data_IF_386399934889
#
_entry.id   IF_386399934889
#
_cell.length_a   1.000
_cell.length_b   1.000
_cell.length_c   1.000
_cell.angle_alpha   90.00
_cell.angle_beta   90.00
_cell.angle_gamma   90.00
#
_symmetry.space_group_name_H-M   'P 1'
#
loop_
_entity.id
_entity.type
_entity.pdbx_description
1 polymer ?
#
# COMPACT_ATOMS: atom_id res chain seq x y z
N UNK A 1 32.48 1.08 39.52
CA UNK A 1 32.88 1.15 37.85
C UNK A 1 32.91 2.58 37.48
N UNK A 2 34.29 3.04 37.23
CA UNK A 2 34.93 4.73 36.81
C UNK A 2 34.56 4.80 35.38
N UNK A 3 33.38 5.98 35.42
CA UNK A 3 33.17 6.75 34.65
C UNK A 3 34.35 7.37 33.19
N UNK A 4 34.79 7.04 32.20
CA UNK A 4 35.81 7.01 31.52
C UNK A 4 35.47 8.14 30.21
N UNK A 5 35.36 9.15 30.25
CA UNK A 5 34.83 10.01 29.19
C UNK A 5 36.23 10.81 28.90
N UNK A 6 36.85 10.91 28.29
CA UNK A 6 38.31 12.04 27.54
C UNK A 6 37.63 13.31 26.79
N UNK A 7 38.54 14.45 26.99
CA UNK A 7 38.03 15.75 26.45
C UNK A 7 37.91 15.88 25.14
N UNK A 8 37.14 17.18 24.96
CA UNK A 8 36.93 17.57 23.27
C UNK A 8 38.05 18.59 23.08
N UNK A 9 37.82 19.39 21.77
CA UNK A 9 38.88 19.28 20.65
C UNK A 9 39.93 20.25 20.69
N UNK A 10 41.21 19.93 20.51
CA UNK A 10 42.42 20.59 19.63
C UNK A 10 42.15 21.61 18.42
N UNK A 11 41.85 22.93 18.77
CA UNK A 11 42.00 23.86 17.44
C UNK A 11 43.53 24.30 17.05
N UNK A 12 43.97 24.47 15.98
CA UNK A 12 45.26 25.12 15.70
C UNK A 12 45.33 23.88 14.17
N UNK A 13 45.52 24.80 13.10
CA UNK A 13 46.31 25.24 12.09
C UNK A 13 45.78 25.85 11.10
N UNK A 14 45.79 26.93 10.79
CA UNK A 14 45.86 28.12 9.29
C UNK A 14 46.63 27.36 8.65
N UNK A 15 46.87 27.43 7.35
CA UNK A 15 47.80 27.22 6.44
C UNK A 15 47.29 27.83 4.98
N UNK A 16 47.14 29.33 4.60
CA UNK A 16 46.82 29.73 3.62
C UNK A 16 48.46 30.34 2.84
N UNK A 17 48.36 29.43 1.51
CA UNK A 17 49.54 29.94 1.02
C UNK A 17 49.92 28.85 -0.16
N UNK A 18 49.58 28.48 -1.20
CA UNK A 18 50.25 29.12 -2.52
C UNK A 18 49.59 28.96 -3.40
N UNK A 19 49.72 30.29 -4.34
CA UNK A 19 48.97 30.60 -5.69
C UNK A 19 50.09 30.27 -6.74
N UNK A 20 49.51 28.79 -7.58
CA UNK A 20 50.36 28.81 -9.04
C UNK A 20 49.13 28.98 -9.89
N UNK A 21 49.17 30.25 -11.02
CA UNK A 21 48.83 30.20 -12.01
C UNK A 21 49.41 29.90 -13.41
N UNK A 22 49.06 28.80 -14.29
CA UNK A 22 49.24 28.88 -15.32
C UNK A 22 48.01 28.10 -16.24
N UNK A 23 47.77 28.50 -17.35
CA UNK A 23 46.58 28.05 -18.60
C UNK A 23 47.09 27.16 -19.50
N UNK A 24 46.01 26.81 -19.73
CA UNK A 24 45.80 26.16 -21.61
C UNK A 24 46.91 25.34 -21.99
N UNK A 25 45.78 23.88 -22.12
CA UNK A 25 46.44 23.06 -23.00
C UNK A 25 45.02 22.34 -23.52
N UNK A 26 44.54 22.48 -24.79
CA UNK A 26 43.47 22.35 -25.80
C UNK A 26 43.76 20.79 -25.79
N UNK A 27 42.65 19.84 -26.10
CA UNK A 27 41.75 18.96 -27.01
C UNK A 27 42.57 17.68 -26.82
N UNK A 28 41.26 16.87 -27.51
CA UNK A 28 40.27 16.87 -28.17
C UNK A 28 38.95 16.16 -28.25
N UNK A 29 38.18 16.88 -28.49
CA UNK A 29 36.97 15.84 -28.74
C UNK A 29 37.06 14.43 -29.36
N UNK A 30 36.73 13.45 -28.59
CA UNK A 30 36.49 11.86 -28.78
C UNK A 30 35.03 11.51 -28.85
N UNK A 31 35.06 10.77 -30.30
CA UNK A 31 34.35 10.17 -30.60
C UNK A 31 33.42 8.87 -30.20
N UNK A 32 32.23 9.28 -29.97
CA UNK A 32 31.03 7.94 -30.32
C UNK A 32 30.99 7.23 -28.69
N UNK A 33 29.56 7.23 -29.26
CA UNK A 33 28.85 5.89 -29.00
C UNK A 33 29.06 5.38 -27.74
N UNK A 34 28.13 5.33 -27.15
CA UNK A 34 27.39 4.65 -26.07
C UNK A 34 26.14 5.13 -26.15
N UNK A 35 25.04 4.91 -27.20
CA UNK A 35 24.26 4.84 -27.19
C UNK A 35 23.49 3.53 -26.29
N UNK A 36 23.10 3.66 -25.05
CA UNK A 36 22.54 2.59 -24.11
C UNK A 36 21.71 2.62 -25.01
N UNK A 37 21.24 1.72 -25.43
CA UNK A 37 20.01 1.63 -25.58
C UNK A 37 18.85 1.19 -24.60
N UNK A 38 18.07 2.69 -24.55
CA UNK A 38 17.00 2.68 -23.53
C UNK A 38 16.47 1.26 -23.45
N UNK A 39 16.29 0.29 -23.09
CA UNK A 39 15.66 -0.57 -23.02
C UNK A 39 14.10 -0.24 -22.05
N UNK A 40 13.86 0.82 -21.96
CA UNK A 40 12.61 0.95 -21.62
C UNK A 40 10.98 1.08 -22.39
N UNK A 41 10.69 -0.27 -22.94
CA UNK A 41 9.29 -0.96 -23.72
C UNK A 41 9.24 -1.87 -23.05
N UNK A 42 9.94 -3.12 -22.29
CA UNK A 42 9.29 -4.41 -21.70
C UNK A 42 8.16 -4.39 -20.50
N UNK A 43 8.53 -3.32 -19.93
CA UNK A 43 7.30 -2.65 -18.64
C UNK A 43 6.39 -2.74 -18.92
N UNK A 44 5.59 -2.60 -20.25
CA UNK A 44 3.83 -2.11 -20.64
C UNK A 44 3.46 -3.78 -20.41
N UNK A 45 3.62 -4.37 -21.08
CA UNK A 45 3.29 -5.52 -21.13
C UNK A 45 2.73 -6.80 -20.12
N UNK A 46 2.94 -6.19 -18.82
CA UNK A 46 3.32 -7.01 -17.35
C UNK A 46 1.92 -6.14 -16.43
N UNK A 47 1.47 -4.80 -17.04
CA UNK A 47 0.86 -3.97 -16.52
C UNK A 47 -0.86 -4.86 -16.57
N UNK A 48 -1.65 -5.19 -17.45
CA UNK A 48 -2.97 -5.70 -17.93
C UNK A 48 -3.12 -6.81 -16.64
N UNK A 49 -2.52 -8.10 -16.64
CA UNK A 49 -2.54 -8.80 -15.85
C UNK A 49 -3.01 -8.54 -14.02
N UNK A 50 -1.61 -7.90 -13.71
CA UNK A 50 -1.71 -6.98 -12.32
C UNK A 50 -3.19 -6.36 -11.73
N UNK A 51 -3.51 -5.76 -12.89
CA UNK A 51 -4.49 -4.72 -12.77
C UNK A 51 -5.91 -5.43 -12.73
N UNK A 52 -5.91 -6.82 -13.55
CA UNK A 52 -6.97 -7.31 -13.39
C UNK A 52 -7.67 -8.48 -12.23
N UNK A 53 -6.04 -8.74 -11.81
CA UNK A 53 -6.27 -9.56 -10.40
C UNK A 53 -6.17 -8.54 -9.18
N UNK A 54 -6.16 -7.27 -9.50
CA UNK A 54 -6.58 -6.22 -8.45
C UNK A 54 -7.92 -6.25 -8.36
N UNK A 55 -8.48 -5.84 -9.21
CA UNK A 55 -10.03 -5.51 -9.26
C UNK A 55 -10.93 -6.82 -9.13
N UNK A 56 -9.72 -8.49 -9.32
CA UNK A 56 -11.17 -9.53 -8.83
C UNK A 56 -10.84 -9.76 -7.50
N UNK A 57 -9.20 -9.52 -6.96
CA UNK A 57 -9.36 -9.21 -5.33
C UNK A 57 -10.08 -8.16 -4.54
N UNK A 58 -10.81 -7.30 -5.06
CA UNK A 58 -10.87 -6.05 -4.62
C UNK A 58 -12.55 -6.51 -4.69
N UNK A 59 -13.73 -7.29 -5.87
CA UNK A 59 -14.27 -7.71 -5.34
C UNK A 59 -14.44 -8.68 -4.89
N UNK A 60 -13.83 -9.60 -4.80
CA UNK A 60 -13.57 -10.48 -3.44
C UNK A 60 -14.04 -10.42 -2.05
N UNK A 61 -12.70 -9.36 -1.58
CA UNK A 61 -12.90 -8.09 -0.66
C UNK A 61 -13.91 -8.18 -0.12
N UNK A 62 -14.28 -7.27 -1.27
CA UNK A 62 -16.24 -6.28 -1.25
C UNK A 62 -17.25 -7.92 -1.09
N UNK A 63 -17.33 -8.74 -1.45
CA UNK A 63 -18.34 -10.21 -1.16
C UNK A 63 -17.82 -10.78 -0.21
N UNK A 64 -16.61 -11.01 0.83
CA UNK A 64 -16.27 -11.40 1.84
C UNK A 64 -16.87 -10.66 3.29
N UNK A 65 -16.80 -9.36 2.69
CA UNK A 65 -17.82 -8.45 3.69
C UNK A 65 -18.67 -8.40 3.85
N UNK A 66 -19.58 -8.25 2.71
CA UNK A 66 -21.23 -8.28 2.69
C UNK A 66 -21.14 -9.51 3.38
N UNK A 67 -20.66 -10.82 2.85
CA UNK A 67 -21.27 -12.05 3.26
C UNK A 67 -20.62 -12.41 5.26
N UNK A 68 -19.67 -11.09 5.60
CA UNK A 68 -19.56 -11.44 6.81
C UNK A 68 -20.02 -11.39 8.22
N UNK A 69 -21.16 -10.10 7.60
CA UNK A 69 -21.91 -8.76 7.90
C UNK A 69 -23.27 -9.84 8.12
N UNK A 70 -23.92 -10.69 6.77
CA UNK A 70 -24.87 -11.37 6.80
C UNK A 70 -25.17 -12.37 7.78
N UNK A 71 -23.34 -13.33 7.59
CA UNK A 71 -23.43 -14.47 8.35
C UNK A 71 -23.11 -14.47 9.66
N UNK A 72 -22.36 -13.14 10.42
CA UNK A 72 -22.60 -12.41 12.09
C UNK A 72 -23.96 -11.78 12.29
N UNK A 73 -24.58 -11.45 12.13
CA UNK A 73 -25.80 -10.57 12.06
C UNK A 73 -26.91 -11.82 12.43
N UNK A 74 -26.94 -12.68 10.65
CA UNK A 74 -27.97 -13.76 10.99
C UNK A 74 -27.55 -14.77 11.76
N UNK A 75 -26.15 -14.90 12.54
CA UNK A 75 -26.09 -15.94 13.07
C UNK A 75 -26.21 -15.80 14.52
N UNK A 76 -25.66 -14.72 14.64
CA UNK A 76 -26.48 -14.05 16.00
C UNK A 76 -27.99 -14.33 16.25
N UNK A 77 -28.67 -13.59 15.27
CA UNK A 77 -30.49 -13.60 15.35
C UNK A 77 -30.67 -15.10 15.76
N UNK A 78 -30.32 -15.89 14.82
CA UNK A 78 -30.47 -17.14 15.17
C UNK A 78 -29.82 -17.92 16.76
N UNK A 79 -28.58 -17.52 16.91
CA UNK A 79 -28.57 -17.98 18.51
C UNK A 79 -29.30 -16.86 19.54
N UNK A 80 -30.17 -15.95 19.33
CA UNK A 80 -31.27 -15.56 20.18
C UNK A 80 -32.61 -15.92 19.71
N UNK A 81 -32.81 -16.75 18.64
CA UNK A 81 -34.07 -17.20 18.22
C UNK A 81 -34.41 -18.51 19.18
N UNK A 82 -32.99 -19.33 18.78
CA UNK A 82 -32.80 -20.19 20.00
C UNK A 82 -32.76 -20.33 21.27
N UNK A 83 -32.31 -19.38 22.31
CA UNK A 83 -32.06 -19.23 23.02
C UNK A 83 -33.38 -18.66 23.97
N UNK A 84 -34.06 -18.04 22.91
CA UNK A 84 -35.97 -17.87 23.14
C UNK A 84 -36.75 -19.05 22.76
N UNK A 85 -36.67 -20.01 22.51
CA UNK A 85 -37.22 -21.44 22.18
C UNK A 85 -38.37 -21.22 20.98
N UNK A 86 -37.78 -20.19 20.14
CA UNK A 86 -38.87 -19.63 19.41
C UNK A 86 -39.33 -20.80 17.84
N UNK A 87 -40.21 -21.38 17.68
CA UNK A 87 -40.28 -22.35 16.79
C UNK A 87 -40.32 -21.72 15.38
N UNK A 88 -39.57 -20.30 15.36
CA UNK A 88 -39.81 -20.21 14.47
C UNK A 88 -38.37 -18.68 14.15
N UNK A 89 -37.46 -18.87 12.89
CA UNK A 89 -36.30 -18.00 13.48
C UNK A 89 -36.89 -16.91 12.45
N UNK A 90 -37.53 -15.56 13.62
CA UNK A 90 -37.73 -14.40 13.24
C UNK A 90 -36.98 -13.11 13.24
N UNK A 91 -35.82 -13.50 14.32
CA UNK A 91 -34.61 -12.66 14.62
C UNK A 91 -33.52 -13.33 13.81
N UNK A 92 -33.32 -14.03 13.55
CA UNK A 92 -32.11 -14.33 12.28
C UNK A 92 -32.67 -13.87 11.10
N UNK A 93 -33.70 -13.94 10.76
CA UNK A 93 -34.24 -13.58 9.16
C UNK A 93 -33.87 -12.15 8.97
N UNK A 94 -34.59 -11.40 10.22
CA UNK A 94 -34.01 -9.76 10.57
C UNK A 94 -32.71 -9.79 10.29
N UNK A 95 -32.40 -10.45 11.07
CA UNK A 95 -30.39 -10.11 11.55
C UNK A 95 -29.67 -10.41 9.97
N UNK A 96 -30.51 -11.27 9.35
CA UNK A 96 -29.65 -11.86 8.21
C UNK A 96 -29.75 -10.63 6.95
N UNK A 97 -31.11 -10.06 7.04
CA UNK A 97 -31.72 -8.82 6.11
C UNK A 97 -30.90 -7.68 6.74
N UNK A 98 -30.52 -7.43 7.97
CA UNK A 98 -29.98 -6.70 8.51
C UNK A 98 -28.74 -6.42 8.32
N UNK A 99 -27.81 -7.10 7.99
CA UNK A 99 -26.41 -7.77 7.55
C UNK A 99 -26.46 -7.52 6.11
N UNK A 100 -27.27 -7.97 5.76
CA UNK A 100 -26.97 -8.33 4.17
C UNK A 100 -27.29 -6.63 3.45
N UNK A 101 -28.15 -5.76 3.96
CA UNK A 101 -28.46 -4.61 3.51
C UNK A 101 -27.43 -3.37 4.04
N UNK A 102 -26.49 -4.11 5.39
CA UNK A 102 -25.22 -3.19 5.70
C UNK A 102 -24.05 -3.41 4.85
N UNK A 103 -24.23 -4.57 4.77
CA UNK A 103 -23.17 -5.41 3.24
C UNK A 103 -22.92 -4.36 2.53
N UNK A 104 -24.26 -4.35 1.84
CA UNK A 104 -24.35 -4.03 0.52
C UNK A 104 -24.43 -2.36 0.36
N UNK A 105 -24.70 -1.79 1.52
CA UNK A 105 -24.41 -0.62 1.58
C UNK A 105 -22.76 -0.18 1.38
N UNK A 106 -22.00 -0.74 1.96
CA UNK A 106 -20.72 -0.69 1.95
C UNK A 106 -20.10 -1.00 0.57
N UNK A 107 -21.03 -2.52 -0.22
CA UNK A 107 -20.44 -2.44 -1.45
C UNK A 107 -20.13 -1.06 -2.80
N UNK A 108 -21.69 -0.31 -2.30
CA UNK A 108 -22.71 0.75 -3.08
C UNK A 108 -21.40 2.00 -2.70
N UNK A 109 -20.86 1.74 -1.61
CA UNK A 109 -19.86 3.09 -1.44
C UNK A 109 -18.38 3.18 -1.36
N UNK A 110 -17.73 2.21 -1.64
CA UNK A 110 -17.43 1.11 -2.24
C UNK A 110 -16.40 1.61 -3.79
N UNK A 111 -18.03 1.23 -3.99
CA UNK A 111 -18.32 1.21 -6.13
C UNK A 111 -18.19 2.78 -6.51
N UNK A 112 -19.06 3.22 -5.76
CA UNK A 112 -19.43 5.27 -5.82
C UNK A 112 -17.71 5.99 -5.89
N UNK A 113 -16.74 5.10 -4.72
CA UNK A 113 -15.73 5.99 -4.37
C UNK A 113 -14.47 5.10 -5.96
N UNK A 114 -15.12 4.63 -6.39
CA UNK A 114 -13.84 4.28 -7.51
C UNK A 114 -14.46 4.64 -8.66
N UNK A 115 -15.31 5.45 -9.11
CA UNK A 115 -15.79 6.25 -10.04
C UNK A 115 -15.82 8.09 -9.77
#
# INVERSE_FOLDING_TARGET
MTDSTPPPPNSDRDSPGKRERMPDRREPEDMGRSETPSRRGDADSRIPVARERQSLLRLASAGLELASFSLILGGAGYAVDHWMDNSTPYIAIAGMLLGFCLGFYRLIVLASKMN
#
